data_IF_968852532657
#
_entry.id   IF_968852532657
#
_cell.length_a   1.000
_cell.length_b   1.000
_cell.length_c   1.000
_cell.angle_alpha   90.00
_cell.angle_beta   90.00
_cell.angle_gamma   90.00
#
_symmetry.space_group_name_H-M   'P 1'
#
loop_
_entity.id
_entity.type
_entity.pdbx_description
1 polymer ?
#
# COMPACT_ATOMS: atom_id res chain seq x y z
N UNK A 1 -4.61 15.84 15.07
CA UNK A 1 -5.46 14.94 13.97
C UNK A 1 -4.28 14.70 13.51
N UNK A 2 -4.39 12.85 13.48
CA UNK A 2 -3.11 12.37 12.31
C UNK A 2 -3.95 12.50 11.09
N UNK A 3 -3.49 12.35 9.89
CA UNK A 3 -3.95 12.39 8.52
C UNK A 3 -4.64 10.83 8.28
N UNK A 4 -3.96 9.87 9.07
CA UNK A 4 -5.23 8.74 8.90
C UNK A 4 -6.19 8.53 9.45
N UNK A 5 -6.89 9.73 10.64
CA UNK A 5 -8.08 9.84 10.90
C UNK A 5 -9.09 10.47 9.98
N UNK A 6 -8.31 11.66 9.21
CA UNK A 6 -9.01 12.48 8.62
C UNK A 6 -9.37 11.71 7.11
N UNK A 7 -8.70 10.70 6.66
CA UNK A 7 -8.14 9.77 5.83
C UNK A 7 -10.17 9.18 5.63
N UNK A 8 -9.82 7.98 7.05
CA UNK A 8 -10.58 7.19 7.41
C UNK A 8 -12.28 7.91 7.32
N UNK A 9 -12.24 8.98 7.90
CA UNK A 9 -13.41 9.86 7.88
C UNK A 9 -14.02 9.78 6.73
N UNK A 10 -13.49 9.58 5.38
CA UNK A 10 -14.10 9.96 4.56
C UNK A 10 -14.16 8.29 3.57
N UNK A 11 -13.99 7.43 4.27
CA UNK A 11 -14.07 5.93 3.90
C UNK A 11 -15.96 5.75 3.52
N UNK A 12 -16.08 5.40 2.07
CA UNK A 12 -17.48 4.01 1.97
C UNK A 12 -16.64 2.71 2.27
N UNK A 13 -17.45 1.93 2.56
CA UNK A 13 -17.16 0.67 2.19
C UNK A 13 -18.29 0.09 1.56
N UNK A 14 -18.88 -0.14 0.47
CA UNK A 14 -20.31 -0.50 -0.29
C UNK A 14 -20.07 -2.05 0.27
N UNK A 15 -21.47 -2.61 0.77
CA UNK A 15 -21.62 -3.73 1.09
C UNK A 15 -21.70 -4.79 -0.17
N UNK A 16 -21.07 -4.71 -1.26
CA UNK A 16 -20.91 -5.64 -2.28
C UNK A 16 -20.41 -7.63 -2.16
N UNK A 17 -19.64 -7.08 -0.76
CA UNK A 17 -19.20 -8.44 -0.68
C UNK A 17 -19.80 -9.38 0.17
N UNK A 18 -20.33 -10.49 -0.62
CA UNK A 18 -21.48 -11.46 -0.02
C UNK A 18 -21.15 -12.14 0.85
N UNK A 19 -20.92 -12.08 2.48
CA UNK A 19 -20.43 -13.30 3.71
C UNK A 19 -20.73 -14.42 3.41
N UNK A 20 -21.75 -14.61 2.45
CA UNK A 20 -21.92 -16.42 2.46
C UNK A 20 -20.34 -17.16 2.03
N UNK A 21 -19.49 -16.35 0.91
CA UNK A 21 -18.32 -16.61 0.67
C UNK A 21 -17.40 -16.82 1.95
N UNK A 22 -18.06 -16.28 3.01
CA UNK A 22 -16.86 -16.44 4.43
C UNK A 22 -17.35 -17.18 5.33
N UNK A 23 -18.57 -18.10 4.96
CA UNK A 23 -19.60 -18.99 5.88
C UNK A 23 -20.27 -18.12 6.62
N UNK A 24 -20.79 -17.07 6.27
CA UNK A 24 -21.45 -15.71 7.07
C UNK A 24 -20.62 -14.81 7.87
N UNK A 25 -19.01 -15.00 8.00
CA UNK A 25 -18.05 -13.66 8.83
C UNK A 25 -18.53 -12.86 7.86
N UNK A 26 -19.54 -11.87 8.34
CA UNK A 26 -19.58 -10.30 8.24
C UNK A 26 -18.14 -9.63 8.23
N UNK A 27 -17.42 -9.64 9.67
CA UNK A 27 -16.56 -8.68 9.88
C UNK A 27 -15.32 -9.15 8.58
N UNK A 28 -15.08 -10.44 8.37
CA UNK A 28 -14.30 -10.61 7.47
C UNK A 28 -14.44 -10.23 6.09
N UNK A 29 -15.83 -10.56 5.52
CA UNK A 29 -16.01 -9.87 4.04
C UNK A 29 -16.05 -8.67 4.47
N UNK A 30 -16.27 -7.81 5.38
CA UNK A 30 -16.20 -6.56 5.35
C UNK A 30 -14.28 -6.12 5.37
N UNK A 31 -13.52 -6.28 5.67
CA UNK A 31 -11.99 -6.64 5.79
C UNK A 31 -11.86 -6.72 4.51
N UNK A 32 -12.27 -8.19 3.67
CA UNK A 32 -11.84 -8.61 2.52
C UNK A 32 -12.36 -7.35 1.31
N UNK A 33 -13.58 -6.84 1.70
CA UNK A 33 -14.35 -5.57 1.06
C UNK A 33 -12.93 -4.10 0.95
N UNK A 34 -12.83 -3.63 2.00
CA UNK A 34 -12.12 -2.67 2.77
C UNK A 34 -10.30 -2.94 1.81
N UNK A 35 -9.89 -4.24 1.93
CA UNK A 35 -8.65 -4.41 1.04
C UNK A 35 -8.83 -4.28 -0.29
N UNK A 36 -9.91 -4.94 -1.06
CA UNK A 36 -10.22 -4.79 -2.07
C UNK A 36 -10.31 -3.22 -2.69
N UNK A 37 -11.04 -2.59 -2.33
CA UNK A 37 -11.49 -1.17 -2.53
C UNK A 37 -9.87 -0.36 -2.54
N UNK A 38 -9.54 -0.49 -1.32
CA UNK A 38 -7.87 -0.12 -1.20
C UNK A 38 -6.74 -0.74 -2.21
N UNK A 39 -6.81 -1.58 -2.69
CA UNK A 39 -5.87 -2.04 -3.61
C UNK A 39 -6.30 -1.46 -5.23
N UNK A 40 -7.56 -1.11 -5.44
CA UNK A 40 -7.82 -1.18 -6.53
C UNK A 40 -8.01 0.14 -6.91
N UNK A 41 -7.90 1.71 -5.59
CA UNK A 41 -7.78 2.71 -5.90
C UNK A 41 -6.25 2.96 -5.63
N UNK A 42 -5.42 2.35 -5.07
CA UNK A 42 -3.91 2.54 -5.33
C UNK A 42 -3.41 1.83 -6.85
N UNK A 43 -3.88 1.10 -7.21
CA UNK A 43 -3.42 0.65 -8.60
C UNK A 43 -4.10 2.08 -9.73
N UNK A 44 -5.39 2.32 -9.32
CA UNK A 44 -6.39 3.63 -9.94
C UNK A 44 -4.84 4.90 -9.96
N UNK A 45 -4.60 5.33 -8.98
CA UNK A 45 -3.82 6.35 -8.40
C UNK A 45 -2.29 6.34 -9.53
N UNK A 46 -1.48 4.94 -9.13
CA UNK A 46 -0.27 4.86 -9.40
C UNK A 46 -1.02 5.08 -11.29
N UNK A 47 -1.84 4.84 -11.87
CA UNK A 47 -1.83 4.44 -12.95
C UNK A 47 -2.56 6.28 -13.60
N UNK A 48 -3.30 6.87 -13.11
CA UNK A 48 -3.06 8.41 -13.24
C UNK A 48 -1.80 9.07 -12.90
N UNK A 49 -0.40 9.21 -11.98
CA UNK A 49 0.48 9.64 -11.95
C UNK A 49 1.80 8.87 -13.22
N UNK A 50 1.07 7.72 -13.62
CA UNK A 50 1.69 7.09 -14.74
C UNK A 50 1.37 8.03 -15.89
N UNK A 51 0.42 7.68 -16.33
CA UNK A 51 -0.70 8.59 -17.49
C UNK A 51 0.43 10.22 -17.30
N UNK A 52 0.36 11.17 -16.15
CA UNK A 52 1.16 12.07 -16.43
C UNK A 52 3.11 12.30 -16.82
N UNK A 53 3.02 11.18 -16.36
CA UNK A 53 5.09 10.96 -16.78
C UNK A 53 4.78 10.18 -18.19
N UNK A 54 3.78 9.21 -18.63
CA UNK A 54 3.49 9.64 -20.16
C UNK A 54 3.56 10.48 -20.93
N UNK A 55 2.35 11.64 -20.60
CA UNK A 55 2.02 12.87 -20.94
C UNK A 55 2.90 13.44 -21.41
N UNK A 56 4.25 13.49 -20.31
CA UNK A 56 5.31 14.21 -20.43
C UNK A 56 6.33 13.93 -21.49
N UNK A 57 6.20 12.79 -20.75
CA UNK A 57 7.55 12.08 -21.82
C UNK A 57 7.14 11.68 -23.78
N UNK A 58 5.85 11.25 -23.27
CA UNK A 58 5.83 10.57 -25.07
C UNK A 58 5.09 11.81 -26.24
N UNK A 59 4.36 12.75 -25.64
CA UNK A 59 3.30 13.99 -26.24
C UNK A 59 3.78 15.28 -25.78
N UNK A 60 5.06 15.17 -25.56
CA UNK A 60 6.11 16.97 -24.79
C UNK A 60 4.78 17.71 -24.32
N UNK A 61 3.72 16.87 -23.06
CA UNK A 61 3.37 17.92 -22.40
C UNK A 61 3.99 18.59 -21.50
N UNK A 62 3.77 19.96 -20.89
CA UNK A 62 4.29 20.35 -19.53
C UNK A 62 4.27 19.08 -18.48
N UNK A 63 4.87 18.85 -17.51
CA UNK A 63 5.09 18.74 -16.33
C UNK A 63 4.30 18.77 -15.78
N UNK A 64 2.67 18.34 -14.98
CA UNK A 64 1.84 18.68 -14.11
C UNK A 64 2.22 18.21 -12.62
N UNK A 65 2.65 19.13 -12.03
CA UNK A 65 3.26 18.37 -10.71
C UNK A 65 1.98 18.16 -9.65
N UNK A 66 1.24 19.61 -10.03
CA UNK A 66 -0.47 19.76 -8.76
C UNK A 66 -0.32 18.25 -9.18
N UNK A 67 -0.77 17.88 -10.24
CA UNK A 67 -1.56 16.23 -10.45
C UNK A 67 -0.30 15.20 -9.69
N UNK A 68 0.59 15.31 -9.84
CA UNK A 68 1.66 14.52 -9.34
C UNK A 68 1.13 14.44 -7.76
N UNK A 69 1.03 15.65 -6.99
CA UNK A 69 1.39 15.61 -5.83
C UNK A 69 -0.36 15.23 -5.03
N UNK A 70 -1.63 15.56 -5.89
CA UNK A 70 -2.63 14.92 -5.67
C UNK A 70 -2.76 13.61 -5.55
N UNK A 71 -2.49 12.64 -6.79
CA UNK A 71 -2.46 11.33 -6.67
C UNK A 71 -1.46 10.66 -5.73
N UNK A 72 -0.34 11.17 -5.42
CA UNK A 72 0.40 11.10 -4.29
C UNK A 72 -0.71 11.09 -3.15
N UNK A 73 -1.64 12.15 -2.91
CA UNK A 73 -2.31 12.27 -2.16
C UNK A 73 -3.53 10.89 -1.82
N UNK A 74 -3.63 10.29 -2.83
CA UNK A 74 -4.87 9.47 -2.93
C UNK A 74 -4.26 8.26 -2.98
N UNK A 75 -2.75 7.99 -3.05
CA UNK A 75 -1.94 6.88 -2.94
C UNK A 75 -2.55 6.51 -0.99
N UNK A 76 -1.80 7.67 -0.79
CA UNK A 76 -1.62 7.67 0.99
C UNK A 76 -2.88 7.69 1.35
N UNK A 77 -4.07 7.80 1.17
CA UNK A 77 -5.44 7.68 1.19
C UNK A 77 -5.84 6.35 1.52
N UNK A 78 -5.67 5.59 0.47
CA UNK A 78 -5.98 4.16 0.04
C UNK A 78 -4.85 2.97 0.92
N UNK A 79 -3.37 3.94 0.76
CA UNK A 79 -2.74 2.99 1.61
C UNK A 79 -2.77 2.83 3.13
N UNK A 80 -3.92 3.87 3.79
CA UNK A 80 -3.84 4.36 5.00
C UNK A 80 -5.41 3.43 5.23
N UNK A 81 -6.44 3.21 4.08
CA UNK A 81 -7.21 2.10 3.96
C UNK A 81 -6.89 1.02 4.54
N UNK A 82 -5.71 0.45 3.59
CA UNK A 82 -4.97 -0.92 3.53
C UNK A 82 -4.54 -1.27 4.73
N UNK A 83 -3.57 -0.38 5.61
CA UNK A 83 -3.53 -0.50 6.91
C UNK A 83 -4.33 -0.49 7.73
N UNK A 84 -5.25 0.20 7.95
CA UNK A 84 -5.99 -0.18 9.30
C UNK A 84 -7.11 -1.40 8.81
N UNK A 85 -7.42 -1.72 7.32
CA UNK A 85 -7.99 -3.09 7.22
C UNK A 85 -7.31 -4.71 7.75
N UNK A 86 -6.25 -4.10 7.91
CA UNK A 86 -5.48 -5.72 8.12
C UNK A 86 -5.15 -5.88 9.52
N UNK A 87 -5.19 -4.05 10.62
CA UNK A 87 -5.20 -4.16 11.95
C UNK A 87 -3.32 -4.02 12.39
N UNK A 88 -2.73 -3.12 11.29
CA UNK A 88 -1.59 -2.79 11.92
C UNK A 88 -1.66 -1.52 11.50
N UNK A 89 -0.08 -0.95 11.92
CA UNK A 89 0.12 0.50 11.31
C UNK A 89 0.95 0.96 10.95
N UNK A 90 1.16 2.16 10.09
CA UNK A 90 2.33 2.72 9.57
C UNK A 90 3.54 2.37 10.10
N UNK A 91 3.66 2.55 11.47
CA UNK A 91 5.32 2.33 12.21
C UNK A 91 5.16 0.52 12.01
N UNK A 92 4.48 -0.22 12.49
CA UNK A 92 4.92 -1.93 12.38
C UNK A 92 4.93 -2.19 10.95
N UNK A 93 3.97 -1.70 9.92
CA UNK A 93 4.85 -1.90 8.53
C UNK A 93 6.02 -1.23 8.07
N UNK A 94 6.84 -0.21 8.84
CA UNK A 94 8.15 0.36 8.20
C UNK A 94 9.22 -0.16 8.80
N UNK A 95 8.60 -0.53 10.43
CA UNK A 95 9.54 -1.56 11.06
C UNK A 95 10.12 -2.88 10.36
N UNK A 96 8.71 -3.51 10.28
CA UNK A 96 8.57 -4.90 9.92
C UNK A 96 9.64 -4.54 8.44
N UNK A 97 9.31 -3.63 7.47
CA UNK A 97 10.25 -3.59 6.23
C UNK A 97 11.53 -3.83 6.29
N UNK A 98 11.86 -2.03 7.17
CA UNK A 98 13.55 -2.13 7.48
C UNK A 98 14.09 -3.47 8.65
N UNK A 99 13.50 -3.89 9.51
CA UNK A 99 13.94 -5.18 9.61
C UNK A 99 14.65 -6.26 8.68
N UNK A 100 13.81 -6.92 7.51
CA UNK A 100 13.77 -7.77 6.35
C UNK A 100 14.94 -7.12 5.85
N UNK A 101 14.66 -5.38 5.08
CA UNK A 101 15.56 -4.94 4.40
C UNK A 101 17.26 -5.42 4.77
N UNK A 102 17.48 -4.99 6.26
CA UNK A 102 18.97 -5.26 7.28
C UNK A 102 19.30 -6.36 6.62
N UNK A 103 18.65 -7.30 7.31
CA UNK A 103 18.67 -9.08 6.96
C UNK A 103 19.36 -8.64 5.07
N UNK A 104 18.55 -8.33 4.53
CA UNK A 104 18.96 -8.63 3.15
C UNK A 104 20.31 -7.61 2.47
N UNK A 105 19.97 -6.42 3.02
CA UNK A 105 21.66 -5.55 3.04
C UNK A 105 21.79 -5.03 4.37
N UNK A 106 22.69 -5.15 5.20
CA UNK A 106 23.31 -5.38 6.07
C UNK A 106 23.90 -3.86 6.59
N UNK A 107 24.45 -3.68 5.16
CA UNK A 107 24.89 -2.11 5.01
C UNK A 107 24.47 -0.93 3.95
N UNK A 108 24.34 -1.58 2.65
CA UNK A 108 23.61 -0.49 1.47
C UNK A 108 23.09 -1.98 0.49
N UNK A 109 22.54 -1.75 -0.37
CA UNK A 109 22.21 -2.21 -1.90
C UNK A 109 23.27 -3.14 -2.48
N UNK A 110 23.85 -4.13 -2.25
CA UNK A 110 24.64 -5.23 -3.49
C UNK A 110 23.35 -6.05 -4.27
N UNK A 111 24.08 -5.94 -5.50
CA UNK A 111 23.02 -6.81 -6.63
C UNK A 111 23.90 -8.43 -6.38
N UNK A 112 24.55 -8.84 -5.70
CA UNK A 112 25.08 -10.38 -5.13
C UNK A 112 24.36 -10.26 -3.94
N UNK A 113 24.00 -9.55 -2.97
CA UNK A 113 22.00 -10.03 -2.15
C UNK A 113 21.22 -9.89 -2.62
N UNK A 114 20.89 -9.16 -3.61
CA UNK A 114 19.49 -9.00 -3.94
C UNK A 114 19.10 -9.90 -4.44
N UNK A 115 20.36 -10.34 -5.33
CA UNK A 115 20.40 -12.19 -6.24
C UNK A 115 20.33 -13.53 -5.15
N UNK A 116 21.31 -13.27 -4.25
CA UNK A 116 21.20 -14.17 -3.30
C UNK A 116 20.59 -13.78 -1.85
N UNK A 117 19.24 -14.10 -1.97
CA UNK A 117 18.09 -13.94 -0.64
C UNK A 117 18.26 -15.22 0.25
N UNK A 118 18.65 -14.81 1.24
CA UNK A 118 17.59 -15.66 2.53
C UNK A 118 15.79 -15.20 2.84
N UNK A 119 15.59 -16.41 2.14
CA UNK A 119 14.24 -15.98 2.50
C UNK A 119 13.18 -16.28 3.82
N UNK A 120 14.11 -16.82 4.61
CA UNK A 120 13.61 -17.59 6.07
C UNK A 120 14.11 -16.79 6.72
N UNK A 121 15.69 -16.90 6.95
CA UNK A 121 16.18 -15.09 7.64
C UNK A 121 15.27 -13.92 7.46
N UNK A 122 14.95 -13.27 5.85
CA UNK A 122 13.59 -12.63 5.84
C UNK A 122 12.38 -12.35 6.81
N UNK A 123 12.25 -13.86 6.20
CA UNK A 123 10.45 -14.06 6.96
C UNK A 123 10.36 -14.02 8.74
N UNK A 124 11.71 -14.29 9.47
CA UNK A 124 11.71 -14.16 10.36
C UNK A 124 11.97 -12.87 11.12
N UNK A 125 12.62 -12.16 10.31
CA UNK A 125 12.76 -10.67 10.62
C UNK A 125 11.36 -10.16 10.35
N UNK A 126 10.79 -10.61 9.70
CA UNK A 126 9.24 -9.82 9.30
C UNK A 126 8.31 -10.16 10.63
N UNK A 127 8.46 -11.66 10.99
CA UNK A 127 7.49 -11.99 12.60
C UNK A 127 7.65 -11.73 13.61
N UNK A 128 9.05 -11.30 13.65
CA UNK A 128 9.41 -11.01 14.82
C UNK A 128 8.61 -9.71 15.28
N UNK A 129 7.96 -9.93 16.39
CA UNK A 129 7.25 -8.94 16.91
C UNK A 129 8.04 -7.09 17.52
#
# INVERSE_FOLDING_TARGET
MTYQADALRTEHTPDFINPAFFGGDVAHARKIGRLLHAFLGLATELGEAADQLKKHLIYGKPLDEVNLVEEHGDFSWYSNLMIDAIGSTWEESWTKNIAKLKVRFPDKFTQAQALARDLDAERTALETP
#
